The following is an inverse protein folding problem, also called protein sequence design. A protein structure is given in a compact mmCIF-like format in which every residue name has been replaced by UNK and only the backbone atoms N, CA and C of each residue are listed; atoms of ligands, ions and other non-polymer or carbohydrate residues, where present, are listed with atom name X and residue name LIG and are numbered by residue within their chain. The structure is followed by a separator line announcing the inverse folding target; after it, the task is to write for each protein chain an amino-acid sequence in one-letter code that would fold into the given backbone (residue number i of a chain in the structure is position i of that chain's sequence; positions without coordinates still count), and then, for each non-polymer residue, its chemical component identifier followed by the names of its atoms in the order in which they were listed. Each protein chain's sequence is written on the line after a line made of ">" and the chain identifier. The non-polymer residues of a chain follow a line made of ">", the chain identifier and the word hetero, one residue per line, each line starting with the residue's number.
data_IF_487442501876
#
_entry.id   IF_487442501876
#
_cell.length_a   1.000
_cell.length_b   1.000
_cell.length_c   1.000
_cell.angle_alpha   90.00
_cell.angle_beta   90.00
_cell.angle_gamma   90.00
#
_symmetry.space_group_name_H-M   'P 1'
#
loop_
_entity.id
_entity.type
_entity.pdbx_description
1 polymer ?
#
# COMPACT_ATOMS: atom_id res chain seq x y z
N UNK A 1 1.52 -36.96 -29.75
CA UNK A 1 2.24 -36.38 -29.65
C UNK A 1 1.98 -35.69 -28.23
N UNK A 2 3.12 -35.90 -27.19
CA UNK A 2 2.48 -35.72 -25.98
C UNK A 2 2.89 -34.09 -25.94
N UNK A 3 2.16 -33.85 -25.39
CA UNK A 3 2.15 -32.37 -24.81
C UNK A 3 3.04 -32.05 -23.46
N UNK A 4 4.70 -31.09 -24.61
CA UNK A 4 5.08 -31.18 -23.59
C UNK A 4 5.07 -30.01 -22.92
N UNK A 5 6.09 -29.89 -21.69
CA UNK A 5 6.15 -28.57 -20.75
C UNK A 5 5.78 -27.24 -21.59
N UNK A 6 6.71 -27.05 -22.82
CA UNK A 6 7.09 -25.49 -23.46
C UNK A 6 5.55 -25.47 -24.22
N UNK A 7 5.20 -26.15 -24.92
CA UNK A 7 3.84 -26.17 -25.51
C UNK A 7 2.84 -25.45 -24.21
N UNK A 8 2.58 -25.90 -23.20
CA UNK A 8 1.73 -25.18 -22.24
C UNK A 8 1.56 -24.35 -21.82
N UNK A 9 3.04 -24.02 -21.42
CA UNK A 9 3.84 -22.57 -20.75
C UNK A 9 3.30 -21.62 -22.33
N UNK A 10 3.00 -21.38 -23.55
CA UNK A 10 2.81 -20.68 -24.13
C UNK A 10 1.17 -20.29 -23.89
N UNK A 11 0.37 -21.23 -24.25
CA UNK A 11 -1.14 -21.44 -23.67
C UNK A 11 -0.88 -20.91 -22.09
N UNK A 12 -0.78 -21.06 -21.00
CA UNK A 12 -0.75 -20.51 -20.05
C UNK A 12 -0.73 -19.07 -19.98
N UNK A 13 0.26 -19.04 -20.56
CA UNK A 13 1.23 -17.48 -20.27
C UNK A 13 0.42 -16.16 -21.49
N UNK A 14 -0.26 -16.76 -22.44
CA UNK A 14 -1.15 -15.92 -23.13
C UNK A 14 -2.54 -16.13 -22.69
N UNK A 15 -3.12 -16.82 -21.85
CA UNK A 15 -4.35 -16.69 -20.84
C UNK A 15 -4.33 -15.93 -19.78
N UNK A 16 -3.21 -15.97 -18.71
CA UNK A 16 -3.66 -15.53 -17.23
C UNK A 16 -3.00 -14.40 -17.39
N UNK A 17 -2.22 -13.41 -18.28
CA UNK A 17 -2.15 -12.17 -18.15
C UNK A 17 -3.20 -11.36 -18.34
N UNK A 18 -3.85 -10.96 -19.15
CA UNK A 18 -5.05 -10.67 -19.21
C UNK A 18 -6.33 -10.87 -17.79
N UNK A 19 -6.18 -12.22 -17.86
CA UNK A 19 -7.17 -11.90 -16.50
C UNK A 19 -6.34 -11.81 -15.62
N UNK A 20 -5.37 -11.71 -15.23
CA UNK A 20 -4.72 -10.98 -13.94
C UNK A 20 -4.43 -9.76 -13.75
N UNK A 21 -4.13 -9.13 -15.07
CA UNK A 21 -4.63 -7.67 -14.95
C UNK A 21 -6.37 -7.16 -14.49
N UNK A 22 -7.21 -8.13 -15.30
CA UNK A 22 -8.94 -7.90 -15.21
C UNK A 22 -9.04 -7.91 -13.50
N UNK A 23 -8.69 -8.70 -13.11
CA UNK A 23 -8.96 -9.35 -11.52
C UNK A 23 -8.10 -8.08 -10.85
N UNK A 24 -7.01 -7.80 -11.01
CA UNK A 24 -6.07 -6.71 -10.13
C UNK A 24 -7.18 -5.41 -10.19
N UNK A 25 -7.57 -5.34 -11.31
CA UNK A 25 -8.63 -3.99 -11.16
C UNK A 25 -9.93 -3.92 -10.90
N UNK A 26 -10.46 -4.90 -10.55
CA UNK A 26 -12.23 -5.26 -10.23
C UNK A 26 -11.94 -4.65 -8.66
N UNK A 27 -11.34 -5.07 -7.94
CA UNK A 27 -11.15 -5.71 -6.70
C UNK A 27 -10.69 -4.78 -5.58
N UNK A 28 -9.80 -4.48 -5.80
CA UNK A 28 -9.25 -3.30 -4.97
C UNK A 28 -8.92 -1.83 -4.84
N UNK A 29 -9.76 -0.99 -3.96
CA UNK A 29 -10.33 0.14 -4.30
C UNK A 29 -9.15 0.97 -4.54
N UNK A 30 -8.86 1.15 -3.41
CA UNK A 30 -7.88 2.43 -3.45
C UNK A 30 -6.61 2.25 -4.70
N UNK A 31 -5.91 1.17 -5.00
CA UNK A 31 -5.15 1.21 -6.09
C UNK A 31 -5.95 1.48 -7.42
N UNK A 32 -7.25 1.02 -7.60
CA UNK A 32 -8.34 0.82 -8.78
C UNK A 32 -8.03 2.80 -8.68
N UNK A 33 -8.25 3.57 -8.09
CA UNK A 33 -8.27 5.17 -8.11
C UNK A 33 -7.06 6.07 -8.34
N UNK A 34 -5.56 5.33 -7.89
CA UNK A 34 -4.36 5.68 -8.15
C UNK A 34 -3.83 5.27 -10.21
N UNK A 35 -3.46 6.07 -10.51
CA UNK A 35 -3.06 6.48 -11.85
C UNK A 35 -1.82 5.99 -12.09
N UNK A 36 -1.59 4.43 -13.05
CA UNK A 36 0.15 3.91 -13.01
C UNK A 36 0.63 4.93 -14.06
N UNK A 37 1.82 4.79 -13.92
CA UNK A 37 2.62 6.18 -14.83
C UNK A 37 4.14 4.60 -15.14
N UNK A 38 4.41 4.51 -16.36
CA UNK A 38 5.47 3.84 -16.78
C UNK A 38 6.36 4.12 -17.23
N UNK A 39 6.17 5.54 -17.42
CA UNK A 39 7.07 6.59 -18.59
C UNK A 39 8.26 6.86 -17.71
N UNK A 40 8.01 7.68 -16.42
CA UNK A 40 9.05 8.52 -15.95
C UNK A 40 10.20 7.38 -14.94
N UNK A 41 10.23 6.14 -14.70
CA UNK A 41 11.25 5.50 -14.04
C UNK A 41 12.41 5.04 -14.96
N UNK A 42 13.34 5.47 -14.87
CA UNK A 42 15.05 5.05 -15.38
C UNK A 42 15.78 4.04 -14.34
N UNK A 43 16.03 3.09 -14.68
CA UNK A 43 16.67 1.91 -14.08
C UNK A 43 16.52 1.48 -12.55
N UNK A 44 16.74 2.12 -11.58
CA UNK A 44 16.25 1.67 -10.41
C UNK A 44 15.77 2.63 -9.49
N UNK A 45 14.92 3.78 -10.26
CA UNK A 45 14.54 5.23 -9.25
C UNK A 45 13.83 5.59 -10.32
N UNK A 46 12.47 6.45 -9.79
CA UNK A 46 12.58 7.34 -10.52
C UNK A 46 12.69 8.91 -9.90
N UNK A 47 12.76 10.06 -10.95
CA UNK A 47 13.47 11.37 -9.61
C UNK A 47 12.24 12.29 -10.49
N UNK A 48 11.73 13.32 -9.93
CA UNK A 48 11.36 14.23 -9.83
C UNK A 48 11.66 15.46 -9.52
N UNK A 49 11.51 16.38 -10.21
CA UNK A 49 11.83 17.97 -9.87
C UNK A 49 10.72 18.69 -9.51
N UNK A 50 11.18 19.00 -8.20
CA UNK A 50 9.45 19.60 -7.57
C UNK A 50 9.87 21.57 -7.18
N UNK A 51 9.71 22.07 -7.86
CA UNK A 51 9.72 23.54 -6.90
C UNK A 51 9.50 23.90 -5.86
N UNK A 52 10.43 24.70 -5.33
CA UNK A 52 10.21 24.21 -3.87
C UNK A 52 10.44 26.37 -3.00
N UNK A 53 10.97 26.79 -4.49
CA UNK A 53 11.04 28.44 -4.07
C UNK A 53 10.86 29.41 -4.92
N UNK A 54 10.43 30.43 -4.65
CA UNK A 54 10.23 31.54 -5.30
C UNK A 54 11.48 32.45 -5.56
N UNK A 55 11.52 32.90 -6.35
CA UNK A 55 13.02 33.94 -6.94
C UNK A 55 11.85 35.61 -6.16
N UNK A 56 13.46 35.50 -5.38
CA UNK A 56 13.39 36.78 -4.57
C UNK A 56 13.37 38.09 -5.05
N UNK A 57 13.60 38.26 -6.62
CA UNK A 57 14.14 39.14 -7.36
C UNK A 57 12.46 39.72 -7.85
N UNK A 58 11.39 39.98 -7.03
CA UNK A 58 10.18 40.17 -7.23
C UNK A 58 9.97 40.97 -6.35
N UNK A 59 9.52 42.50 -6.61
CA UNK A 59 9.35 43.31 -5.65
C UNK A 59 9.00 44.72 -6.16
N UNK A 60 7.79 45.61 -5.13
CA UNK A 60 7.22 47.04 -5.63
C UNK A 60 9.33 48.11 -5.37
N UNK A 61 8.95 49.11 -6.09
CA UNK A 61 9.96 50.10 -5.84
C UNK A 61 9.26 50.88 -6.20
N UNK A 62 10.02 52.61 -5.65
CA UNK A 62 9.58 53.99 -5.62
C UNK A 62 9.50 53.78 -7.35
N UNK A 63 9.40 54.87 -7.73
CA UNK A 63 10.25 55.64 -8.87
C UNK A 63 11.53 56.15 -9.36
N UNK A 64 12.31 55.23 -10.19
CA UNK A 64 13.64 55.60 -9.78
C UNK A 64 14.43 55.13 -8.69
N UNK A 65 13.75 53.66 -7.98
CA UNK A 65 14.72 53.61 -7.23
C UNK A 65 15.04 52.38 -7.53
N UNK A 66 16.21 51.45 -6.89
CA UNK A 66 16.92 50.41 -7.16
C UNK A 66 16.15 48.97 -7.21
N UNK A 67 16.54 48.64 -8.57
CA UNK A 67 15.65 47.18 -8.75
C UNK A 67 15.94 46.40 -7.80
N UNK A 68 14.99 45.13 -7.63
CA UNK A 68 15.17 43.90 -6.76
C UNK A 68 16.49 43.32 -6.91
N UNK A 69 17.43 42.71 -6.29
CA UNK A 69 18.40 41.73 -6.65
C UNK A 69 17.44 40.60 -6.83
N UNK A 70 18.88 40.44 -8.28
CA UNK A 70 18.21 39.12 -8.72
C UNK A 70 18.43 37.86 -7.56
N UNK A 71 17.26 37.29 -8.13
CA UNK A 71 17.32 35.62 -7.34
C UNK A 71 17.05 34.77 -8.47
N UNK A 72 16.51 33.15 -7.95
CA UNK A 72 16.76 32.34 -8.76
C UNK A 72 15.50 31.57 -7.89
N UNK A 73 14.63 31.03 -8.90
CA UNK A 73 14.14 29.65 -8.38
C UNK A 73 14.33 28.78 -7.78
N UNK A 74 14.28 27.74 -6.70
CA UNK A 74 14.68 26.80 -6.13
C UNK A 74 13.40 25.87 -6.49
N UNK A 75 14.46 24.61 -6.49
CA UNK A 75 13.87 23.48 -6.81
C UNK A 75 14.93 22.12 -5.81
N UNK A 76 14.14 21.18 -5.84
CA UNK A 76 14.19 19.90 -5.22
C UNK A 76 14.23 18.85 -6.18
N UNK A 77 14.71 17.76 -5.81
CA UNK A 77 14.53 16.38 -6.46
C UNK A 77 14.44 15.33 -5.40
N UNK A 78 12.73 14.71 -5.64
CA UNK A 78 12.23 14.01 -5.23
C UNK A 78 12.88 12.67 -5.92
N UNK A 79 13.31 11.63 -4.94
CA UNK A 79 13.83 10.20 -5.36
C UNK A 79 13.29 9.01 -4.82
N UNK A 80 12.41 8.78 -5.73
CA UNK A 80 11.15 7.38 -5.41
C UNK A 80 12.00 5.99 -5.65
N UNK A 81 12.62 5.32 -5.28
CA UNK A 81 13.24 3.98 -5.26
C UNK A 81 12.04 2.74 -5.33
N UNK A 82 12.32 2.11 -6.78
CA UNK A 82 11.69 0.97 -6.70
C UNK A 82 10.96 -0.24 -5.76
N UNK A 83 10.25 -0.65 -5.36
CA UNK A 83 10.23 -2.13 -4.47
C UNK A 83 9.46 -3.01 -5.56
N UNK A 84 9.96 -3.93 -5.16
CA UNK A 84 9.46 -5.42 -5.67
C UNK A 84 8.63 -6.41 -5.04
N UNK A 85 7.62 -7.01 -5.67
CA UNK A 85 6.05 -7.67 -5.13
C UNK A 85 6.52 -8.79 -6.26
N UNK A 86 6.62 -10.34 -5.38
CA UNK A 86 6.76 -11.66 -5.96
C UNK A 86 5.29 -12.19 -5.34
N UNK A 87 4.90 -13.21 -6.23
CA UNK A 87 4.14 -14.30 -6.28
C UNK A 87 4.42 -15.58 -6.35
N UNK A 88 4.62 -16.43 -6.12
CA UNK A 88 5.33 -17.74 -6.10
C UNK A 88 4.06 -18.66 -5.65
N UNK A 89 4.07 -19.86 -7.16
CA UNK A 89 3.53 -21.21 -6.81
C UNK A 89 4.49 -22.23 -7.18
N UNK A 90 3.97 -23.29 -6.61
CA UNK A 90 5.38 -24.79 -6.70
C UNK A 90 4.51 -25.93 -6.55
N UNK A 91 4.59 -26.89 -7.73
CA UNK A 91 3.69 -27.78 -8.35
C UNK A 91 5.17 -29.22 -8.09
N UNK A 92 4.27 -30.17 -7.57
CA UNK A 92 5.81 -31.26 -7.29
C UNK A 92 5.38 -32.27 -8.61
N UNK A 93 6.95 -32.96 -9.03
CA UNK A 93 6.57 -33.85 -9.89
C UNK A 93 5.75 -34.78 -9.82
N UNK A 94 5.30 -35.26 -8.38
CA UNK A 94 4.07 -36.24 -8.61
C UNK A 94 2.98 -35.78 -8.71
N UNK A 95 2.82 -34.43 -8.28
CA UNK A 95 1.05 -33.99 -8.65
C UNK A 95 1.24 -34.10 -10.01
N UNK A 96 2.32 -33.45 -10.72
CA UNK A 96 2.04 -33.40 -12.44
C UNK A 96 1.87 -34.77 -13.11
N UNK A 97 2.57 -35.52 -12.63
CA UNK A 97 2.72 -37.03 -12.95
C UNK A 97 1.14 -37.98 -12.74
N UNK A 98 0.27 -37.54 -11.66
CA UNK A 98 -0.83 -38.01 -10.94
C UNK A 98 -2.26 -37.60 -12.05
N UNK A 99 -1.67 -35.95 -12.04
CA UNK A 99 -2.76 -35.06 -13.40
C UNK A 99 -2.18 -35.53 -15.06
N UNK A 100 -1.62 -36.14 -15.38
CA UNK A 100 -1.42 -36.91 -16.61
C UNK A 100 -2.49 -37.29 -17.48
N UNK A 101 -3.09 -38.59 -16.59
CA UNK A 101 -4.16 -38.69 -17.00
C UNK A 101 -5.71 -37.92 -17.57
N UNK A 102 -5.47 -36.70 -16.91
CA UNK A 102 -6.54 -35.92 -17.59
C UNK A 102 -6.01 -34.62 -17.28
N UNK A 103 -5.72 -33.99 -18.58
CA UNK A 103 -5.54 -32.86 -18.39
C UNK A 103 -6.03 -32.07 -18.06
N UNK A 104 -7.40 -31.81 -18.26
CA UNK A 104 -8.44 -30.73 -18.00
C UNK A 104 -8.08 -30.27 -16.61
N UNK A 105 -7.92 -31.62 -15.55
CA UNK A 105 -7.52 -31.64 -14.01
C UNK A 105 -6.54 -31.05 -13.94
N UNK A 106 -5.54 -30.65 -14.25
CA UNK A 106 -4.23 -30.35 -14.47
C UNK A 106 -3.89 -28.84 -14.70
N UNK A 107 -5.08 -28.58 -15.88
CA UNK A 107 -5.20 -27.21 -16.50
C UNK A 107 -6.13 -26.73 -15.00
N UNK A 108 -7.10 -26.93 -14.45
CA UNK A 108 -7.67 -26.43 -13.64
C UNK A 108 -6.91 -26.43 -12.07
N UNK A 109 -6.06 -26.92 -12.15
CA UNK A 109 -5.56 -27.05 -10.55
C UNK A 109 -4.45 -26.00 -10.78
N UNK A 110 -3.40 -25.71 -12.02
CA UNK A 110 -2.80 -24.56 -12.24
C UNK A 110 -3.47 -23.36 -11.73
N UNK A 111 -4.61 -23.42 -12.82
CA UNK A 111 -5.41 -21.83 -13.06
C UNK A 111 -5.68 -21.26 -11.73
N UNK A 112 -6.08 -22.53 -10.67
CA UNK A 112 -7.06 -22.17 -9.37
C UNK A 112 -5.61 -21.82 -8.66
N UNK A 113 -4.15 -22.49 -8.58
CA UNK A 113 -2.76 -22.20 -7.51
C UNK A 113 -3.20 -21.10 -8.13
N UNK A 114 -2.49 -20.33 -9.72
CA UNK A 114 -2.19 -18.78 -10.38
C UNK A 114 -3.72 -17.99 -9.71
N UNK A 115 -4.83 -18.39 -10.04
CA UNK A 115 -5.48 -17.48 -9.16
C UNK A 115 -5.73 -16.69 -7.93
N UNK A 116 -5.42 -18.15 -7.23
CA UNK A 116 -5.14 -17.90 -5.55
C UNK A 116 -4.09 -16.75 -5.02
N UNK A 117 -2.62 -17.34 -5.98
CA UNK A 117 -1.34 -15.93 -5.57
C UNK A 117 -1.84 -14.56 -5.81
N UNK A 118 -2.21 -14.52 -7.36
CA UNK A 118 -3.05 -13.00 -7.55
C UNK A 118 -3.72 -12.58 -6.77
N UNK A 119 -4.55 -13.59 -6.18
CA UNK A 119 -5.48 -12.87 -5.13
C UNK A 119 -4.61 -12.23 -3.93
N UNK A 120 -3.72 -12.91 -3.28
CA UNK A 120 -3.12 -13.13 -1.79
C UNK A 120 -2.13 -11.64 -2.71
N UNK A 121 -1.71 -11.81 -3.54
CA UNK A 121 -0.35 -10.72 -4.00
C UNK A 121 -1.59 -8.94 -4.24
N UNK A 122 -2.64 -9.24 -4.49
CA UNK A 122 -3.07 -8.07 -4.43
C UNK A 122 -3.63 -7.66 -3.23
N UNK A 123 -4.35 -8.39 -2.37
CA UNK A 123 -4.45 -8.17 -1.05
C UNK A 123 -3.13 -7.73 0.13
N UNK A 124 -1.63 -8.40 -0.67
CA UNK A 124 -0.73 -7.61 0.01
C UNK A 124 -0.48 -6.29 -0.61
N UNK A 125 -0.65 -6.09 -2.24
CA UNK A 125 -0.14 -4.48 -2.36
C UNK A 125 -1.10 -3.80 -1.57
N UNK A 126 -2.28 -4.25 -1.48
CA UNK A 126 -3.45 -3.00 -1.19
C UNK A 126 -3.04 -2.54 0.63
N UNK A 127 -2.57 -3.85 1.13
CA UNK A 127 -2.02 -3.50 2.35
C UNK A 127 -0.75 -2.86 2.15
N UNK A 128 -0.12 -3.01 1.26
CA UNK A 128 0.96 -1.89 1.39
C UNK A 128 0.76 -0.31 1.20
N UNK A 129 0.25 -0.30 0.20
CA UNK A 129 -0.40 1.08 -0.23
C UNK A 129 -0.71 1.84 1.02
N UNK A 130 -1.52 1.81 2.38
CA UNK A 130 -1.71 2.47 3.19
C UNK A 130 -0.68 1.78 4.52
N UNK A 131 0.51 1.60 4.41
CA UNK A 131 1.70 1.42 5.05
C UNK A 131 2.70 2.78 5.33
N UNK A 132 3.09 2.78 6.79
CA UNK A 132 3.70 3.50 6.89
C UNK A 132 5.06 3.67 7.04
N UNK A 133 5.79 3.20 6.14
CA UNK A 133 7.32 3.11 5.60
C UNK A 133 7.89 2.14 6.39
N UNK A 134 7.23 1.47 7.65
CA UNK A 134 7.96 0.86 8.55
C UNK A 134 8.13 -0.66 8.30
N UNK A 135 6.95 -1.19 7.46
CA UNK A 135 6.46 -2.35 6.92
C UNK A 135 5.75 -3.27 8.25
N UNK A 136 5.43 -2.69 9.73
CA UNK A 136 4.97 -3.10 10.53
C UNK A 136 3.72 -3.92 10.44
N UNK A 137 3.25 -4.61 11.02
CA UNK A 137 1.85 -5.15 11.04
C UNK A 137 1.18 -4.67 12.24
N UNK A 138 1.77 -5.02 12.84
CA UNK A 138 1.12 -4.53 14.55
C UNK A 138 2.30 -5.00 15.39
N UNK A 139 2.21 -4.32 16.41
CA UNK A 139 3.51 -4.54 17.84
C UNK A 139 3.01 -5.29 18.87
N UNK A 140 4.18 -5.91 19.12
CA UNK A 140 4.06 -6.94 20.46
C UNK A 140 3.45 -5.98 21.90
N UNK A 141 3.12 -7.02 22.52
CA UNK A 141 3.20 -6.78 24.04
C UNK A 141 3.95 -7.22 24.72
N UNK A 142 3.63 -9.22 24.74
CA UNK A 142 4.53 -10.14 25.08
C UNK A 142 4.22 -11.12 24.39
N UNK A 143 4.90 -12.59 25.03
CA UNK A 143 4.58 -13.58 24.58
C UNK A 143 4.55 -15.05 25.56
N UNK A 144 3.60 -16.03 25.51
CA UNK A 144 3.64 -16.76 26.18
C UNK A 144 2.98 -18.35 25.13
N UNK A 145 3.69 -19.43 25.18
CA UNK A 145 3.74 -20.66 24.39
C UNK A 145 3.15 -20.14 23.02
N UNK A 146 3.79 -19.43 22.10
CA UNK A 146 3.68 -19.17 20.69
C UNK A 146 2.43 -18.06 20.54
N UNK A 147 2.17 -17.78 21.69
CA UNK A 147 0.68 -17.03 21.90
C UNK A 147 1.05 -15.65 22.00
N UNK A 148 1.39 -14.85 20.55
CA UNK A 148 1.73 -13.53 20.93
C UNK A 148 0.85 -12.62 21.07
N UNK A 149 0.68 -11.59 22.08
CA UNK A 149 -0.27 -10.60 22.52
C UNK A 149 -0.03 -9.63 21.92
N UNK A 150 -0.72 -8.88 21.57
CA UNK A 150 -0.81 -7.91 20.37
C UNK A 150 -0.78 -6.46 21.44
N UNK A 151 -0.24 -5.52 21.35
CA UNK A 151 -0.04 -4.12 22.03
C UNK A 151 -1.87 -3.53 21.47
N UNK A 152 -2.70 -3.01 22.07
CA UNK A 152 -4.17 -2.59 21.56
C UNK A 152 -3.90 -2.91 19.64
N UNK A 153 -3.78 -3.77 19.58
CA UNK A 153 -4.43 -3.98 17.94
C UNK A 153 -5.64 -3.30 17.32
N UNK A 154 -5.54 -3.02 16.68
CA UNK A 154 -6.82 -2.56 15.79
C UNK A 154 -7.69 -4.04 14.88
N UNK A 155 -8.45 -3.58 14.71
CA UNK A 155 -9.18 -4.68 13.87
C UNK A 155 -8.65 -4.85 12.50
N UNK A 156 -8.12 -3.88 11.76
CA UNK A 156 -7.52 -3.83 10.56
C UNK A 156 -6.04 -4.47 10.78
N UNK A 157 -5.44 -4.39 11.67
CA UNK A 157 -4.49 -5.08 11.99
C UNK A 157 -4.73 -6.33 12.12
N UNK A 158 -5.61 -6.85 13.05
CA UNK A 158 -5.72 -8.24 13.05
C UNK A 158 -6.65 -8.88 11.83
N UNK A 159 -7.06 -8.30 10.92
CA UNK A 159 -7.36 -8.65 9.47
C UNK A 159 -6.08 -8.88 8.97
N UNK A 160 -5.17 -8.15 8.77
CA UNK A 160 -4.00 -8.29 8.18
C UNK A 160 -3.24 -9.67 8.44
N UNK A 161 -3.40 -9.99 9.68
CA UNK A 161 -2.22 -11.27 10.08
C UNK A 161 -3.93 -12.48 9.77
N UNK A 162 -3.53 -12.70 8.58
CA UNK A 162 -3.84 -14.55 8.11
C UNK A 162 -4.01 -15.28 8.36
N UNK A 163 -4.12 -16.42 8.88
CA UNK A 163 -3.79 -17.91 9.02
C UNK A 163 -2.88 -18.24 7.58
N UNK A 164 -1.90 -18.24 7.82
CA UNK A 164 -1.46 -19.57 6.98
C UNK A 164 -0.02 -17.95 6.24
N UNK A 165 -0.37 -17.21 6.48
CA UNK A 165 0.73 -16.36 6.27
C UNK A 165 2.15 -16.50 7.02
N UNK A 166 3.16 -16.28 6.53
CA UNK A 166 3.86 -16.12 6.93
C UNK A 166 4.94 -14.83 7.63
N UNK A 167 5.09 -14.96 8.54
CA UNK A 167 5.38 -13.56 9.11
C UNK A 167 6.82 -13.54 10.21
N UNK A 168 7.89 -12.49 10.31
CA UNK A 168 8.78 -12.68 11.31
C UNK A 168 8.20 -11.36 12.38
N UNK A 169 9.25 -12.08 13.51
CA UNK A 169 8.89 -10.96 14.43
C UNK A 169 10.33 -10.29 15.29
N UNK A 170 10.39 -9.12 15.67
CA UNK A 170 11.56 -8.26 16.09
C UNK A 170 11.30 -6.91 15.88
N UNK A 171 12.48 -6.42 16.40
CA UNK A 171 12.65 -4.83 16.01
C UNK A 171 12.53 -4.61 15.01
N UNK A 172 12.56 -3.24 14.49
CA UNK A 172 12.44 -2.60 13.33
C UNK A 172 13.74 -2.50 12.82
N UNK A 173 14.77 -2.68 13.23
CA UNK A 173 16.06 -2.80 12.77
C UNK A 173 16.73 -3.69 12.60
N UNK A 174 16.11 -4.96 12.92
CA UNK A 174 16.29 -6.43 13.03
C UNK A 174 14.93 -7.32 13.31
N UNK A 175 14.35 -7.24 11.93
CA UNK A 175 12.74 -8.06 11.53
C UNK A 175 12.87 -9.49 12.39
N UNK A 176 13.30 -9.84 12.51
CA UNK A 176 13.74 -11.38 12.62
C UNK A 176 14.21 -11.73 13.53
N UNK A 177 14.72 -11.41 14.59
CA UNK A 177 15.21 -11.18 15.93
C UNK A 177 14.60 -11.99 16.80
N UNK A 178 13.35 -12.30 16.75
CA UNK A 178 12.30 -13.28 17.66
C UNK A 178 12.46 -14.42 16.99
N UNK A 179 11.35 -14.41 15.75
CA UNK A 179 11.40 -14.98 15.21
C UNK A 179 11.45 -14.73 13.33
N UNK A 180 12.42 -15.50 13.00
CA UNK A 180 12.12 -15.53 11.27
C UNK A 180 11.16 -17.33 10.53
N UNK A 181 10.13 -16.26 10.13
CA UNK A 181 9.20 -17.07 9.08
C UNK A 181 8.33 -17.81 9.76
N UNK A 182 7.89 -17.23 10.54
CA UNK A 182 6.60 -18.37 11.66
C UNK A 182 5.89 -18.38 10.63
N UNK A 183 4.95 -19.14 10.78
CA UNK A 183 3.42 -19.35 10.17
C UNK A 183 1.87 -19.10 11.22
N UNK A 184 1.39 -17.98 10.85
CA UNK A 184 0.23 -17.77 11.37
C UNK A 184 -0.71 -18.84 11.57
N UNK A 185 -0.69 -19.71 12.89
CA UNK A 185 -1.73 -20.75 13.12
C UNK A 185 -3.33 -20.21 13.47
N UNK A 186 -3.53 -19.24 14.30
CA UNK A 186 -4.82 -18.88 14.68
C UNK A 186 -4.62 -17.10 14.95
N UNK A 187 -5.56 -16.29 15.07
CA UNK A 187 -5.73 -15.29 15.64
C UNK A 187 -6.77 -15.17 16.09
N UNK A 188 -6.94 -14.58 17.35
CA UNK A 188 -7.93 -14.51 18.19
C UNK A 188 -8.37 -13.09 18.00
N UNK A 189 -9.49 -12.20 17.82
CA UNK A 189 -9.61 -10.97 17.74
C UNK A 189 -10.31 -10.44 18.53
N UNK A 190 -10.56 -10.92 19.44
CA UNK A 190 -11.37 -10.98 20.81
C UNK A 190 -10.35 -10.26 22.31
N UNK A 191 -8.96 -11.21 21.84
CA UNK A 191 -8.12 -10.93 23.01
C UNK A 191 -6.87 -10.28 21.99
N UNK A 192 -6.99 -10.28 20.52
CA UNK A 192 -5.78 -9.40 20.42
C UNK A 192 -4.62 -10.60 20.38
N UNK A 193 -4.50 -11.28 20.13
CA UNK A 193 -4.02 -12.54 20.13
C UNK A 193 -3.54 -13.20 18.90
N UNK A 194 -2.11 -13.53 18.57
CA UNK A 194 -2.04 -14.02 17.17
C UNK A 194 -0.94 -15.70 17.88
N UNK A 195 -1.77 -16.53 17.57
CA UNK A 195 -0.04 -18.16 17.61
C UNK A 195 0.62 -17.83 16.44
N UNK A 196 1.95 -18.07 16.65
CA UNK A 196 2.45 -18.51 15.85
C UNK A 196 3.15 -20.60 15.61
N UNK A 197 3.46 -20.77 14.76
CA UNK A 197 4.05 -22.04 14.43
C UNK A 197 5.54 -22.31 15.73
N UNK A 198 5.87 -20.88 15.77
CA UNK A 198 7.16 -20.88 15.91
C UNK A 198 7.74 -20.46 17.67
N UNK A 199 8.10 -20.97 18.60
CA UNK A 199 8.93 -19.57 19.57
C UNK A 199 9.49 -18.94 19.13
N UNK A 200 9.87 -17.90 20.15
CA UNK A 200 10.59 -16.35 20.00
C UNK A 200 12.34 -17.12 20.58
N UNK A 201 13.11 -16.66 19.90
CA UNK A 201 14.51 -16.90 20.25
C UNK A 201 14.38 -16.24 21.53
N UNK A 202 14.23 -14.93 22.27
CA UNK A 202 13.83 -14.49 23.01
C UNK A 202 13.10 -13.85 23.93
N UNK A 203 12.66 -12.91 24.44
CA UNK A 203 11.62 -12.15 25.32
C UNK A 203 11.27 -11.15 24.50
N UNK A 204 9.91 -11.67 24.18
CA UNK A 204 9.38 -10.51 23.45
C UNK A 204 8.72 -9.26 24.13
N UNK A 205 8.53 -8.36 23.49
CA UNK A 205 8.30 -7.43 24.49
C UNK A 205 7.35 -5.68 23.64
N UNK A 206 7.61 -4.78 24.20
CA UNK A 206 6.96 -3.90 23.21
C UNK A 206 7.94 -2.91 22.27
N UNK A 207 9.34 -3.26 22.17
CA UNK A 207 9.86 -3.32 21.39
C UNK A 207 9.65 -3.94 20.12
N UNK A 208 9.40 -5.10 19.83
CA UNK A 208 8.94 -6.26 18.79
C UNK A 208 7.52 -5.71 18.10
N UNK A 209 7.59 -5.86 16.53
CA UNK A 209 7.03 -6.37 15.54
C UNK A 209 6.60 -7.19 15.09
N UNK A 210 5.56 -7.21 14.32
CA UNK A 210 5.05 -8.56 13.44
C UNK A 210 5.44 -7.65 12.19
N UNK A 211 5.96 -8.28 11.18
CA UNK A 211 5.97 -7.79 10.04
C UNK A 211 5.67 -9.30 9.06
N UNK A 212 5.72 -9.00 7.68
CA UNK A 212 5.50 -9.83 6.55
C UNK A 212 7.08 -10.54 6.88
N UNK A 213 7.02 -11.52 6.22
CA UNK A 213 8.16 -12.43 6.45
C UNK A 213 8.89 -11.76 5.08
N UNK A 214 10.56 -11.34 4.91
CA UNK A 214 11.00 -10.51 4.40
C UNK A 214 10.93 -9.53 3.58
N UNK A 215 9.85 -8.57 4.60
CA UNK A 215 9.05 -7.29 3.97
C UNK A 215 9.91 -6.37 4.42
N UNK A 216 11.10 -6.82 5.21
CA UNK A 216 12.11 -5.83 5.90
C UNK A 216 13.75 -6.23 5.60
N UNK A 217 14.81 -5.47 5.19
CA UNK A 217 15.84 -5.88 5.38
C UNK A 217 16.23 -6.26 6.63
N UNK A 218 16.93 -7.48 7.20
CA UNK A 218 17.63 -7.48 8.27
C UNK A 218 18.76 -6.83 8.86
N UNK A 219 19.62 -6.26 7.76
CA UNK A 219 20.98 -5.59 7.96
C UNK A 219 20.94 -4.09 8.60
N UNK A 220 19.77 -3.32 8.13
CA UNK A 220 19.71 -2.22 8.03
C UNK A 220 18.27 -1.66 8.64
N UNK A 221 17.47 -2.91 8.19
CA UNK A 221 15.97 -2.26 8.77
C UNK A 221 15.00 -1.54 7.97
N UNK A 222 15.86 -1.51 6.76
CA UNK A 222 15.08 -0.85 5.33
C UNK A 222 13.95 -1.41 4.99
N UNK A 223 12.43 -0.61 3.72
CA UNK A 223 11.71 -1.73 3.74
C UNK A 223 11.61 -2.15 2.65
N UNK A 224 11.42 -3.47 2.31
CA UNK A 224 10.99 -3.88 1.20
C UNK A 224 9.53 -3.46 0.63
N UNK A 225 8.81 -3.15 1.65
CA UNK A 225 7.24 -2.63 0.89
C UNK A 225 7.12 -1.51 0.42
N UNK A 226 6.01 -1.69 -0.09
CA UNK A 226 5.91 0.12 -0.52
C UNK A 226 5.87 1.17 0.44
N UNK A 227 6.64 2.42 0.13
CA UNK A 227 5.82 3.34 1.03
C UNK A 227 4.36 3.97 0.61
N UNK A 228 4.05 3.71 1.70
CA UNK A 228 1.68 3.93 1.36
C UNK A 228 1.91 5.49 2.27
N UNK A 229 0.60 5.15 1.96
CA UNK A 229 -0.21 6.73 2.44
C UNK A 229 -0.35 7.42 3.45
N UNK A 230 0.23 6.09 5.00
CA UNK A 230 0.88 6.98 6.37
C UNK A 230 2.07 7.65 6.90
N UNK A 231 2.98 6.97 4.98
CA UNK A 231 4.38 7.80 5.25
C UNK A 231 3.93 9.22 3.98
N UNK A 232 3.33 9.05 3.20
CA UNK A 232 3.16 10.12 2.37
C UNK A 232 2.42 11.16 2.99
N UNK A 233 1.15 10.92 3.94
CA UNK A 233 0.39 11.81 4.19
C UNK A 233 0.78 12.07 5.44
N UNK A 234 2.04 12.96 6.14
CA UNK A 234 2.73 13.41 7.26
C UNK A 234 3.51 14.45 7.07
N UNK A 235 3.83 15.22 8.13
CA UNK A 235 4.07 16.54 8.11
C UNK A 235 5.45 16.52 9.17
N UNK A 236 6.16 15.46 9.19
CA UNK A 236 7.45 15.18 9.87
C UNK A 236 8.22 13.91 9.14
N UNK A 237 9.45 13.90 9.09
CA UNK A 237 10.55 12.53 8.64
C UNK A 237 10.47 13.23 7.11
N UNK A 238 11.92 12.62 6.54
CA UNK A 238 12.15 12.85 5.20
C UNK A 238 11.53 11.91 4.55
N UNK A 239 10.81 12.18 3.47
CA UNK A 239 9.63 11.97 1.98
C UNK A 239 10.66 11.58 1.18
N UNK A 240 11.54 10.42 0.70
CA UNK A 240 11.53 11.07 -0.99
C UNK A 240 12.98 11.60 -1.24
N UNK A 241 13.88 12.11 -0.12
CA UNK A 241 14.90 12.82 -0.37
C UNK A 241 14.64 14.14 0.03
N UNK A 242 13.67 14.50 0.18
CA UNK A 242 12.84 15.85 1.00
C UNK A 242 12.69 15.78 2.07
N UNK A 243 13.17 16.58 3.05
CA UNK A 243 12.60 16.66 4.50
C UNK A 243 11.56 17.99 4.73
N UNK A 244 10.59 17.90 5.52
CA UNK A 244 9.59 18.71 4.91
C UNK A 244 9.75 20.22 6.21
N UNK A 245 10.83 19.80 7.13
CA UNK A 245 11.37 20.83 8.31
C UNK A 245 12.10 21.90 7.60
N UNK A 246 13.05 21.58 6.32
CA UNK A 246 13.32 22.09 5.57
C UNK A 246 12.47 23.25 4.30
N UNK A 247 11.94 22.42 3.46
CA UNK A 247 10.72 22.41 2.38
C UNK A 247 9.34 22.27 3.23
N UNK A 248 8.92 23.40 3.47
CA UNK A 248 7.56 23.84 4.22
C UNK A 248 6.35 22.98 3.52
N UNK A 249 6.74 23.21 2.21
CA UNK A 249 5.53 23.21 1.23
C UNK A 249 5.61 21.55 0.74
N UNK A 250 6.28 20.95 1.32
CA UNK A 250 6.40 19.37 1.05
C UNK A 250 5.64 18.91 2.46
N UNK A 251 4.95 19.23 3.13
CA UNK A 251 4.43 18.84 4.54
C UNK A 251 2.95 18.52 4.15
N UNK A 252 2.54 17.31 4.48
CA UNK A 252 0.75 17.31 4.44
C UNK A 252 0.28 18.17 5.05
N UNK A 253 -1.44 18.24 5.14
CA UNK A 253 -2.04 18.75 6.14
C UNK A 253 -2.22 17.27 6.73
N UNK A 254 -1.93 17.72 8.29
CA UNK A 254 -2.04 16.52 9.39
C UNK A 254 -3.03 17.32 10.67
N UNK A 255 -4.65 16.78 10.42
CA UNK A 255 -5.52 17.35 11.82
C UNK A 255 -5.37 16.05 12.75
N UNK A 256 -4.77 15.96 13.39
CA UNK A 256 -4.44 14.46 14.52
C UNK A 256 -5.09 14.55 15.94
N UNK A 257 -5.57 15.75 16.47
CA UNK A 257 -5.72 15.84 17.49
C UNK A 257 -5.55 15.40 18.97
N UNK A 258 -3.77 15.27 18.60
CA UNK A 258 -2.73 15.36 19.84
C UNK A 258 -3.02 13.28 19.63
N UNK A 259 -3.86 12.54 19.04
CA UNK A 259 -3.65 11.36 18.92
C UNK A 259 -5.18 10.70 19.75
N UNK A 260 -5.65 11.90 20.05
CA UNK A 260 -7.17 11.34 20.59
C UNK A 260 -8.11 11.59 19.43
N UNK A 261 -9.07 10.25 19.29
CA UNK A 261 -10.05 10.39 19.05
C UNK A 261 -11.05 11.47 18.52
N UNK A 262 -11.28 11.31 18.24
CA UNK A 262 -13.56 11.84 17.89
C UNK A 262 -14.44 11.86 16.97
N UNK A 263 -15.31 12.62 17.00
CA UNK A 263 -16.30 12.72 15.77
C UNK A 263 -15.92 12.85 14.30
N UNK A 264 -16.28 12.01 13.45
CA UNK A 264 -16.10 12.77 11.95
C UNK A 264 -17.35 13.48 11.43
N UNK A 265 -17.42 14.79 11.75
CA UNK A 265 -18.33 15.61 11.75
C UNK A 265 -18.10 16.23 10.33
N UNK A 266 -19.34 17.21 9.59
CA UNK A 266 -19.24 17.85 8.80
C UNK A 266 -17.75 19.05 8.83
N UNK A 267 -18.29 19.57 9.89
CA UNK A 267 -17.36 20.75 10.32
C UNK A 267 -15.62 20.42 10.03
N UNK A 268 -15.69 18.79 10.71
CA UNK A 268 -14.35 18.35 10.94
C UNK A 268 -13.73 18.53 9.17
N UNK A 269 -14.57 17.92 8.18
CA UNK A 269 -14.22 17.19 7.11
C UNK A 269 -13.91 18.98 6.61
N UNK A 270 -14.70 19.92 6.54
CA UNK A 270 -14.64 21.52 5.81
C UNK A 270 -12.91 21.71 6.28
N UNK A 271 -12.73 21.58 7.48
CA UNK A 271 -11.62 22.51 8.09
C UNK A 271 -10.71 21.45 7.56
N UNK A 272 -10.46 20.68 7.56
CA UNK A 272 -9.32 19.75 6.71
C UNK A 272 -9.04 20.05 5.34
N UNK A 273 -10.35 20.03 4.48
CA UNK A 273 -10.35 20.62 3.19
C UNK A 273 -10.16 22.26 3.16
N UNK A 274 -10.32 22.82 3.74
CA UNK A 274 -9.89 24.38 3.54
C UNK A 274 -8.47 24.37 4.29
N UNK A 275 -7.87 23.89 4.96
CA UNK A 275 -6.13 23.73 5.06
C UNK A 275 -5.97 23.19 4.05
N UNK A 276 -6.28 22.43 3.52
CA UNK A 276 -5.56 21.74 2.56
C UNK A 276 -5.63 22.88 1.20
N UNK A 277 -6.80 23.11 0.70
CA UNK A 277 -6.75 24.26 -0.28
C UNK A 277 -6.36 25.43 0.11
N UNK A 278 -5.88 25.85 1.71
CA UNK A 278 -5.40 27.40 1.83
C UNK A 278 -3.87 26.61 1.58
N UNK A 279 -3.18 25.81 1.83
CA UNK A 279 -1.52 25.14 1.70
C UNK A 279 -1.27 24.65 0.36
N UNK A 280 -2.32 23.88 -0.46
CA UNK A 280 -1.53 23.92 -1.64
C UNK A 280 -2.27 24.36 -2.90
N UNK A 281 -3.41 25.31 -2.83
CA UNK A 281 -4.13 26.01 -3.53
C UNK A 281 -5.20 24.89 -4.57
N UNK A 282 -4.96 24.13 -4.16
CA UNK A 282 -6.31 22.49 -4.95
C UNK A 282 -7.02 21.95 -3.81
N UNK A 283 -8.18 21.54 -3.97
CA UNK A 283 -8.94 20.95 -3.12
C UNK A 283 -8.52 19.36 -3.60
N UNK A 284 -8.83 18.79 -2.77
CA UNK A 284 -9.08 17.07 -2.45
C UNK A 284 -10.21 16.62 -3.56
N UNK A 285 -10.06 15.39 -4.22
CA UNK A 285 -11.14 14.99 -5.03
C UNK A 285 -11.56 13.86 -4.55
N UNK A 286 -10.99 12.99 -3.49
CA UNK A 286 -11.21 12.02 -2.87
C UNK A 286 -11.01 11.36 -1.27
N UNK A 287 -11.88 11.00 -0.65
CA UNK A 287 -12.20 10.60 0.71
C UNK A 287 -12.24 9.05 0.67
N UNK A 288 -11.08 8.33 1.42
CA UNK A 288 -10.73 7.21 2.26
C UNK A 288 -10.59 7.21 3.15
N UNK A 289 -11.32 5.86 3.92
CA UNK A 289 -11.22 5.57 5.29
C UNK A 289 -11.78 4.05 5.70
N UNK A 290 -11.71 4.26 6.82
CA UNK A 290 -12.55 2.72 7.42
C UNK A 290 -14.27 2.51 7.51
N UNK A 291 -14.57 1.33 7.34
CA UNK A 291 -16.38 1.15 7.60
C UNK A 291 -16.41 2.29 8.87
N UNK A 292 -15.87 1.81 10.07
CA UNK A 292 -16.18 2.53 11.50
C UNK A 292 -16.23 4.18 11.23
N UNK A 293 -15.35 4.80 10.47
CA UNK A 293 -15.27 6.28 10.34
C UNK A 293 -16.45 6.70 9.84
N UNK A 294 -17.14 5.88 8.28
CA UNK A 294 -17.60 5.60 7.67
C UNK A 294 -19.31 5.91 8.18
N UNK A 295 -19.36 4.55 8.88
CA UNK A 295 -20.43 4.64 9.87
C UNK A 295 -20.64 5.65 10.75
N UNK A 296 -19.85 5.71 11.60
CA UNK A 296 -19.70 6.91 12.74
C UNK A 296 -20.52 8.58 11.89
N UNK A 297 -19.90 8.70 10.82
CA UNK A 297 -20.45 9.47 9.50
C UNK A 297 -22.15 10.02 9.32
N UNK A 298 -21.90 8.58 8.61
CA UNK A 298 -23.50 8.42 8.46
C UNK A 298 -24.62 8.26 9.62
N UNK A 299 -24.11 8.13 10.34
CA UNK A 299 -25.10 8.20 12.36
C UNK A 299 -25.35 9.67 12.44
N UNK A 300 -24.29 10.42 11.51
CA UNK A 300 -24.28 11.61 12.05
C UNK A 300 -25.40 12.63 11.36
N UNK A 301 -24.98 11.81 10.11
CA UNK A 301 -26.10 12.32 8.85
C UNK A 301 -27.43 12.06 9.31
N UNK A 302 -27.94 10.80 9.60
CA UNK A 302 -29.39 10.73 10.02
C UNK A 302 -29.95 11.42 11.36
N UNK A 303 -29.11 11.44 11.75
CA UNK A 303 -29.54 12.46 13.60
C UNK A 303 -30.01 13.57 12.81
N UNK A 304 -29.25 14.31 11.84
CA UNK A 304 -29.88 15.43 11.61
C UNK A 304 -30.91 15.67 10.39
N UNK A 305 -31.06 14.11 9.86
CA UNK A 305 -32.50 13.77 8.29
C UNK A 305 -31.83 14.56 7.85
N UNK A 306 -30.75 13.94 7.42
CA UNK A 306 -30.17 14.57 5.84
C UNK A 306 -30.11 13.28 5.19
N UNK A 307 -30.81 13.43 3.75
CA UNK A 307 -30.33 12.52 2.75
C UNK A 307 -29.15 12.76 2.00
N UNK A 308 -28.33 12.34 2.00
CA UNK A 308 -27.04 11.87 0.97
C UNK A 308 -27.49 11.46 -0.20
N UNK A 309 -26.80 12.05 -0.97
CA UNK A 309 -26.53 11.04 -2.36
C UNK A 309 -25.35 10.33 -2.40
N UNK A 310 -25.05 9.37 -3.11
CA UNK A 310 -24.47 8.36 -3.17
C UNK A 310 -23.59 8.46 -4.74
N UNK A 311 -22.56 8.28 -4.80
CA UNK A 311 -21.49 8.54 -6.47
C UNK A 311 -21.05 7.05 -6.57
N UNK A 312 -21.16 6.54 -7.67
CA UNK A 312 -20.43 5.41 -8.59
C UNK A 312 -19.05 5.56 -8.87
N UNK A 313 -18.30 5.03 -7.88
CA UNK A 313 -16.55 5.32 -8.35
C UNK A 313 -16.38 4.61 -9.62
N UNK A 314 -15.19 4.69 -9.87
CA UNK A 314 -14.14 3.38 -10.96
C UNK A 314 -14.11 2.03 -9.61
N UNK A 315 -14.62 1.11 -10.84
CA UNK A 315 -14.61 -0.43 -10.32
C UNK A 315 -16.14 -0.09 -9.86
N UNK A 316 -17.02 0.32 -9.96
CA UNK A 316 -18.38 0.37 -9.21
C UNK A 316 -18.81 0.20 -8.19
N UNK A 317 -17.49 0.52 -7.35
CA UNK A 317 -17.63 0.85 -5.84
C UNK A 317 -18.86 1.82 -5.74
N UNK A 318 -19.68 1.59 -4.61
CA UNK A 318 -20.41 3.04 -3.73
C UNK A 318 -19.47 3.88 -2.91
N UNK A 319 -19.95 5.36 -2.64
CA UNK A 319 -19.31 6.16 -1.72
C UNK A 319 -20.68 7.09 -1.11
N UNK A 320 -20.50 6.96 -0.71
CA UNK A 320 -21.30 8.25 0.57
C UNK A 320 -20.43 9.82 0.41
N UNK A 321 -21.34 10.90 -0.13
CA UNK A 321 -20.81 11.70 -0.40
C UNK A 321 -20.82 12.71 0.96
N UNK A 322 -19.07 13.40 0.52
CA UNK A 322 -19.07 14.71 2.41
C UNK A 322 -19.18 15.83 0.74
N UNK A 323 -20.35 16.45 1.44
CA UNK A 323 -20.36 18.23 0.49
C UNK A 323 -19.84 19.45 1.67
N UNK A 324 -18.45 20.20 1.37
CA UNK A 324 -17.73 20.77 2.12
C UNK A 324 -17.75 22.07 0.99
N UNK A 325 -18.91 22.67 1.32
CA UNK A 325 -18.99 24.55 0.61
C UNK A 325 -19.29 23.91 -0.98
N UNK A 326 -18.12 24.44 -1.67
CA UNK A 326 -18.23 24.41 -3.02
C UNK A 326 -17.10 23.06 -3.55
N UNK A 327 -17.56 21.65 -2.58
CA UNK A 327 -16.76 20.56 -3.56
C UNK A 327 -17.23 19.38 -2.64
N UNK A 328 -18.10 18.53 -3.23
CA UNK A 328 -18.66 17.41 -3.15
C UNK A 328 -18.01 16.00 -3.30
N UNK A 329 -16.73 15.20 -2.08
CA UNK A 329 -16.11 14.60 -2.45
C UNK A 329 -16.94 13.11 -1.89
N UNK A 330 -16.54 11.88 -2.76
CA UNK A 330 -16.84 10.76 -2.37
C UNK A 330 -16.28 10.08 -1.08
N UNK A 331 -16.76 9.63 -0.44
CA UNK A 331 -16.05 9.16 0.91
C UNK A 331 -16.06 7.43 0.71
N UNK A 332 -15.07 6.88 0.19
CA UNK A 332 -15.41 5.67 -0.08
C UNK A 332 -14.36 4.60 1.33
N UNK A 333 -14.62 3.53 1.47
CA UNK A 333 -14.07 2.61 2.63
C UNK A 333 -13.52 1.60 1.81
N UNK A 334 -12.02 1.32 2.58
CA UNK A 334 -11.10 0.24 1.88
C UNK A 334 -11.27 -0.21 3.21
N UNK A 335 -10.94 -1.90 3.23
CA UNK A 335 -10.80 -3.06 4.22
C UNK A 335 -8.76 -2.66 5.29
N UNK A 336 -8.49 -2.32 4.32
CA UNK A 336 -6.99 -2.31 4.74
C UNK A 336 -6.17 -0.74 5.04
N UNK A 337 -7.79 0.15 4.76
CA UNK A 337 -7.34 1.35 5.58
C UNK A 337 -6.72 1.26 6.76
N UNK A 338 -6.01 2.03 7.70
CA UNK A 338 -6.01 2.62 9.42
C UNK A 338 -7.00 2.75 10.25
N UNK A 339 -7.16 2.27 10.98
CA UNK A 339 -7.81 2.43 12.11
C UNK A 339 -8.38 3.71 12.67
N UNK A 340 -9.47 4.63 12.66
CA UNK A 340 -9.57 5.80 12.87
C UNK A 340 -8.96 6.80 12.40
N UNK A 341 -8.64 6.62 11.17
CA UNK A 341 -8.01 7.77 10.41
C UNK A 341 -8.69 8.14 8.91
N UNK A 342 -9.29 8.88 8.33
CA UNK A 342 -9.33 9.40 7.11
C UNK A 342 -8.50 9.66 5.71
N UNK A 343 -7.96 9.76 4.90
CA UNK A 343 -7.44 10.38 3.80
C UNK A 343 -7.94 10.82 3.22
N UNK A 344 -7.49 12.42 2.75
CA UNK A 344 -8.13 13.18 2.00
C UNK A 344 -7.44 13.75 0.99
N UNK A 345 -7.42 12.99 -0.92
CA UNK A 345 -6.63 12.72 -1.66
C UNK A 345 -6.99 13.70 -2.54
N UNK A 346 -5.78 14.12 -3.48
CA UNK A 346 -5.86 14.36 -5.12
C UNK A 346 -5.16 13.77 -5.66
N UNK A 347 -6.03 12.79 -6.52
CA UNK A 347 -6.03 11.78 -7.02
C UNK A 347 -4.85 11.78 -8.39
N UNK A 348 -4.99 13.19 -8.80
CA UNK A 348 -4.74 13.60 -9.96
C UNK A 348 -3.06 13.73 -9.69
N UNK A 349 -2.79 13.69 -8.30
CA UNK A 349 -1.02 14.28 -7.57
C UNK A 349 -0.47 12.79 -7.27
N UNK A 350 -1.47 11.94 -6.91
CA UNK A 350 -1.14 10.92 -6.68
C UNK A 350 -1.00 9.54 -7.70
N UNK A 351 0.60 8.92 -8.10
CA UNK A 351 0.76 7.91 -9.13
C UNK A 351 1.40 7.02 -8.77
N UNK A 352 1.13 6.06 -9.03
CA UNK A 352 1.96 4.34 -9.19
C UNK A 352 2.85 4.89 -10.13
N UNK A 353 4.33 4.80 -9.83
CA UNK A 353 5.60 4.49 -10.36
C UNK A 353 5.78 3.19 -11.01
N UNK A 354 5.75 2.73 -11.77
CA UNK A 354 6.01 1.10 -12.24
C UNK A 354 6.94 1.41 -13.42
N UNK A 355 7.75 -0.20 -12.86
CA UNK A 355 9.27 -0.35 -14.43
C UNK A 355 8.46 -1.28 -15.38
N UNK A 356 7.35 -2.31 -14.95
CA UNK A 356 6.46 -2.72 -15.90
C UNK A 356 5.27 -3.65 -15.41
N UNK A 357 4.52 -4.18 -16.34
CA UNK A 357 3.65 -4.71 -15.85
C UNK A 357 3.36 -5.51 -15.21
N UNK A 358 2.77 -6.21 -14.39
CA UNK A 358 2.38 -7.43 -13.79
C UNK A 358 2.40 -8.98 -14.64
N UNK A 359 3.80 -9.78 -14.55
CA UNK A 359 4.17 -10.88 -15.82
C UNK A 359 4.82 -11.64 -15.28
N UNK A 360 4.48 -12.80 -15.98
CA UNK A 360 5.65 -13.98 -14.90
C UNK A 360 6.82 -14.07 -15.61
N UNK A 361 7.72 -14.07 -14.72
CA UNK A 361 9.23 -14.31 -14.41
C UNK A 361 9.29 -15.32 -15.67
N UNK A 362 10.23 -14.80 -16.68
CA UNK A 362 10.61 -15.62 -18.04
C UNK A 362 11.80 -15.33 -18.00
N UNK A 363 12.98 -15.88 -17.59
CA UNK A 363 14.44 -16.61 -17.61
C UNK A 363 14.87 -17.04 -18.49
N UNK A 364 14.26 -18.44 -18.98
CA UNK A 364 14.80 -19.50 -19.51
C UNK A 364 13.93 -19.69 -20.95
N UNK A 365 12.55 -18.71 -21.08
CA UNK A 365 12.03 -19.03 -22.47
C UNK A 365 10.58 -19.96 -21.55
N UNK A 366 10.42 -20.26 -20.26
CA UNK A 366 9.70 -20.88 -20.19
C UNK A 366 8.80 -20.00 -18.77
N UNK A 367 7.61 -20.37 -18.61
CA UNK A 367 7.14 -19.77 -16.96
C UNK A 367 7.38 -20.52 -15.77
N UNK A 368 7.16 -22.12 -16.11
CA UNK A 368 7.94 -23.00 -15.39
C UNK A 368 9.19 -23.37 -15.32
N UNK A 369 10.03 -22.87 -14.09
CA UNK A 369 11.23 -23.06 -13.97
C UNK A 369 11.83 -24.11 -12.88
N UNK A 370 12.35 -25.34 -13.06
CA UNK A 370 12.75 -26.82 -12.75
C UNK A 370 13.96 -26.19 -11.29
N UNK A 371 12.84 -26.38 -10.22
CA UNK A 371 13.68 -26.34 -8.79
C UNK A 371 13.90 -27.63 -7.83
N UNK A 372 15.38 -28.71 -8.30
CA UNK A 372 15.05 -29.95 -7.76
C UNK A 372 14.32 -30.52 -7.86
N UNK A 373 13.66 -30.91 -8.52
CA UNK A 373 12.33 -32.19 -8.67
C UNK A 373 10.99 -31.60 -8.55
N UNK A 374 11.02 -30.43 -8.52
CA UNK A 374 9.80 -28.97 -8.56
C UNK A 374 9.88 -28.27 -9.41
N UNK A 375 8.45 -27.45 -10.26
CA UNK A 375 8.42 -27.06 -10.97
C UNK A 375 7.73 -25.49 -10.17
N UNK A 376 8.32 -24.44 -10.34
CA UNK A 376 8.05 -23.28 -9.68
C UNK A 376 7.93 -22.01 -10.97
N UNK A 377 6.68 -21.21 -10.58
CA UNK A 377 6.46 -20.15 -11.53
C UNK A 377 6.44 -18.86 -10.48
N UNK A 378 7.12 -17.79 -10.70
CA UNK A 378 6.60 -16.86 -10.27
C UNK A 378 6.19 -15.76 -11.23
N UNK A 379 5.74 -15.84 -10.64
CA UNK A 379 4.80 -14.07 -10.61
C UNK A 379 5.69 -12.95 -10.25
N UNK A 380 6.18 -12.56 -10.76
CA UNK A 380 6.80 -11.13 -10.74
C UNK A 380 6.39 -9.95 -11.01
N UNK A 381 6.10 -9.22 -10.08
CA UNK A 381 5.63 -7.72 -9.97
C UNK A 381 6.68 -6.77 -9.72
N UNK A 382 7.18 -5.76 -10.34
CA UNK A 382 7.72 -4.38 -10.33
C UNK A 382 6.96 -3.21 -9.77
N UNK A 383 5.99 -3.69 -8.80
CA UNK A 383 5.16 -2.23 -8.57
C UNK A 383 6.06 -1.16 -7.85
N UNK A 384 6.25 -0.07 -8.16
CA UNK A 384 6.84 0.99 -7.75
C UNK A 384 6.56 2.10 -6.63
N UNK A 385 6.49 2.70 -5.94
CA UNK A 385 5.87 3.21 -4.97
C UNK A 385 5.41 4.89 -5.32
N UNK A 386 4.43 5.29 -4.31
CA UNK A 386 3.28 6.22 -4.96
C UNK A 386 4.26 7.49 -4.82
N UNK A 387 4.63 8.45 -5.56
CA UNK A 387 5.07 9.56 -5.53
C UNK A 387 4.41 10.46 -4.62
N UNK A 388 4.57 11.42 -3.91
CA UNK A 388 3.86 12.70 -3.52
C UNK A 388 4.39 14.01 -4.60
N UNK A 389 3.40 14.63 -5.46
CA UNK A 389 3.62 15.72 -6.05
C UNK A 389 2.48 16.28 -5.59
N UNK A 390 3.13 17.68 -4.95
CA UNK A 390 2.36 18.82 -4.58
C UNK A 390 2.65 19.91 -5.52
N UNK A 391 1.23 20.47 -6.02
CA UNK A 391 0.78 21.07 -6.48
C UNK A 391 -0.24 22.38 -5.91
#
# INVERSE_FOLDING_TARGET
>A
VALNLSAADSALKEDYQPAIREQLNQEIMMLNQIEQNTRDVEGRRAVLSIHTGRNSGVGARAEGGTLPTAGSQQYKEERVGLKYNYGRIKVTGPVIRAMKSDSGSFVRAIESEVSGVVMDLKRDVNRQVFNDSQGAIAQCASESSKVYTLTTPTATQLRQLEVGSIVDVGIVTNPTEQVSAGTVQSVNTTNGTVTLDKDPSGTVDSSDFIFRSGAKNTTDGSTHELIGLQAIVNNSGTLYNIDPSVVTLWKSTVNGNSGTNRAATDNLFETVIDDIGLESGTSPNFIVTTVGVRRNYASQLKAQKRFTDTTTLKGGFSALTVDAGNVSLPLATDRDCPNNKAFLLNTAHIMQHASSDWEFMDEDGSVLSRVSGEDAXXXRSSIIQIPRTNH
#
